data_IF_475567538041
#
_entry.id   IF_475567538041
#
_cell.length_a   1.000
_cell.length_b   1.000
_cell.length_c   1.000
_cell.angle_alpha   90.00
_cell.angle_beta   90.00
_cell.angle_gamma   90.00
#
_symmetry.space_group_name_H-M   'P 1'
#
loop_
_entity.id
_entity.type
_entity.pdbx_description
1 polymer ?
#
# COMPACT_ATOMS: atom_id res chain seq x y z
N UNK A 1 77.51 10.64 -16.23
CA UNK A 1 78.40 10.02 -14.96
C UNK A 1 77.26 9.32 -14.12
N UNK A 2 76.52 7.90 -14.20
CA UNK A 2 76.67 7.36 -13.64
C UNK A 2 77.13 7.16 -12.46
N UNK A 3 76.66 7.27 -11.02
CA UNK A 3 76.34 5.90 -10.10
C UNK A 3 75.33 6.12 -9.53
N UNK A 4 74.45 4.91 -9.42
CA UNK A 4 74.34 3.74 -8.61
C UNK A 4 74.64 3.81 -7.69
N UNK A 5 73.53 4.07 -6.64
CA UNK A 5 73.51 3.69 -5.10
C UNK A 5 72.38 2.20 -5.05
N UNK A 6 72.40 1.18 -5.34
CA UNK A 6 71.51 0.18 -4.62
C UNK A 6 71.45 0.32 -2.95
N UNK A 7 70.43 0.03 -2.52
CA UNK A 7 70.19 -0.78 -1.31
C UNK A 7 69.18 -0.98 -0.09
N UNK A 8 68.45 -2.24 -0.02
CA UNK A 8 67.52 -2.75 0.64
C UNK A 8 66.02 -2.38 0.67
N UNK A 9 65.53 -3.49 0.27
CA UNK A 9 64.85 -4.22 0.97
C UNK A 9 63.87 -4.09 2.49
N UNK A 10 62.51 -3.78 2.16
CA UNK A 10 62.00 -4.28 3.12
C UNK A 10 60.37 -5.08 2.55
N UNK A 11 60.57 -5.92 1.98
CA UNK A 11 59.07 -7.11 1.59
C UNK A 11 58.10 -7.07 2.86
N UNK A 12 57.24 -6.05 2.46
CA UNK A 12 55.36 -6.32 2.94
C UNK A 12 54.74 -7.35 2.04
N UNK A 13 54.91 -8.37 1.78
CA UNK A 13 54.01 -8.95 1.19
C UNK A 13 52.46 -9.13 2.26
N UNK A 14 51.87 -8.44 2.34
CA UNK A 14 49.83 -8.49 2.42
C UNK A 14 49.55 -9.27 1.26
N UNK A 15 49.55 -10.74 1.60
CA UNK A 15 48.73 -11.85 0.76
C UNK A 15 47.58 -11.82 1.76
N UNK A 16 46.25 -11.84 0.61
CA UNK A 16 45.19 -12.61 1.53
C UNK A 16 44.23 -11.22 1.97
N UNK A 17 43.02 -11.04 1.70
CA UNK A 17 41.79 -11.79 1.49
C UNK A 17 40.82 -11.30 0.52
N UNK A 18 40.59 -11.82 -0.78
CA UNK A 18 39.36 -11.89 -1.65
C UNK A 18 38.33 -12.65 -1.01
N UNK A 19 37.11 -12.02 -0.23
CA UNK A 19 36.11 -12.11 -0.17
C UNK A 19 35.07 -11.85 -1.43
N UNK A 20 35.47 -13.34 -2.23
CA UNK A 20 34.24 -13.60 -3.35
C UNK A 20 32.79 -14.03 -2.23
N UNK A 21 32.03 -13.14 -2.03
CA UNK A 21 30.92 -12.91 -1.40
C UNK A 21 30.14 -13.23 -2.75
N UNK A 22 30.11 -14.64 -3.07
CA UNK A 22 28.95 -14.91 -3.80
C UNK A 22 27.84 -14.68 -2.93
N UNK A 23 27.30 -13.93 -2.67
CA UNK A 23 26.00 -13.75 -1.88
C UNK A 23 24.96 -14.51 -3.44
N UNK A 24 24.51 -15.46 -3.17
CA UNK A 24 23.45 -15.85 -3.92
C UNK A 24 22.70 -14.61 -3.01
N UNK A 25 21.92 -13.74 -3.56
CA UNK A 25 20.60 -13.14 -3.25
C UNK A 25 19.74 -14.39 -4.06
N UNK A 26 19.52 -15.45 -3.35
CA UNK A 26 18.06 -16.32 -2.77
C UNK A 26 17.67 -15.11 -2.47
N UNK A 27 16.42 -14.96 -3.36
CA UNK A 27 14.66 -14.12 -3.11
C UNK A 27 14.32 -14.23 -1.65
N UNK A 28 14.87 -13.01 -0.78
CA UNK A 28 14.73 -13.35 0.57
C UNK A 28 13.52 -12.58 0.72
N UNK A 29 12.24 -13.57 0.77
CA UNK A 29 11.15 -13.19 1.67
C UNK A 29 11.09 -12.97 2.82
N UNK A 30 11.02 -11.10 2.78
CA UNK A 30 11.15 -10.58 4.00
C UNK A 30 10.01 -10.72 5.32
N UNK A 31 10.35 -11.44 6.27
CA UNK A 31 9.84 -11.82 6.99
C UNK A 31 8.58 -10.52 7.16
N UNK A 32 6.99 -11.12 7.60
CA UNK A 32 6.16 -10.16 7.85
C UNK A 32 6.43 -9.47 9.89
N UNK A 33 5.75 -8.05 9.09
CA UNK A 33 6.45 -7.21 10.59
C UNK A 33 5.26 -6.77 11.04
N UNK A 34 4.30 -7.26 12.49
CA UNK A 34 3.72 -7.10 13.09
C UNK A 34 3.49 -5.46 13.27
N UNK A 35 2.24 -5.19 13.02
CA UNK A 35 1.69 -3.58 13.37
C UNK A 35 1.10 -3.24 14.58
N UNK A 36 2.11 -2.33 15.44
CA UNK A 36 1.90 -2.05 16.64
C UNK A 36 2.24 -0.40 16.69
N UNK A 37 0.90 0.26 17.38
CA UNK A 37 0.66 1.63 17.24
C UNK A 37 0.98 2.32 16.10
N UNK A 38 0.02 2.33 14.80
CA UNK A 38 -0.21 2.70 13.72
C UNK A 38 -1.10 4.31 14.15
N UNK A 39 -1.29 4.95 12.62
CA UNK A 39 -2.31 5.85 12.50
C UNK A 39 -3.33 5.04 12.24
N UNK A 40 -3.51 3.44 12.11
CA UNK A 40 -4.58 3.03 11.63
C UNK A 40 -4.67 2.63 13.11
N UNK A 41 -6.25 2.26 13.47
CA UNK A 41 -6.66 1.48 14.49
C UNK A 41 -6.80 -0.10 14.57
N UNK A 42 -5.75 -0.51 13.57
CA UNK A 42 -5.63 -2.04 13.61
C UNK A 42 -5.24 -2.96 14.84
N UNK A 43 -4.81 -2.18 15.76
CA UNK A 43 -3.94 -2.91 17.05
C UNK A 43 -5.42 -2.46 17.70
N UNK A 44 -6.42 -1.87 17.55
CA UNK A 44 -7.69 -2.11 18.27
C UNK A 44 -8.42 -3.06 17.99
N UNK A 45 -8.55 -3.32 16.79
CA UNK A 45 -9.20 -4.59 15.49
C UNK A 45 -8.96 -5.87 15.93
N UNK A 46 -7.49 -6.16 15.73
CA UNK A 46 -6.71 -7.70 16.32
C UNK A 46 -5.27 -7.87 15.83
N UNK A 47 -4.60 -8.26 15.38
CA UNK A 47 -3.10 -8.92 15.45
C UNK A 47 -3.03 -9.12 13.65
N UNK A 48 -2.32 -7.82 13.30
CA UNK A 48 -1.87 -7.61 11.94
C UNK A 48 -0.64 -7.16 11.54
N UNK A 49 -0.07 -8.08 10.73
CA UNK A 49 1.07 -8.13 9.68
C UNK A 49 1.23 -7.29 8.70
N UNK A 50 2.26 -6.67 8.72
CA UNK A 50 2.67 -6.02 7.23
C UNK A 50 3.51 -6.69 6.48
N UNK A 51 3.46 -7.09 5.29
CA UNK A 51 4.05 -7.98 4.58
C UNK A 51 4.97 -6.52 3.59
N UNK A 52 4.60 -6.17 3.15
CA UNK A 52 5.09 -5.40 2.26
C UNK A 52 3.85 -3.42 2.40
N UNK A 53 5.14 -2.60 2.09
CA UNK A 53 4.74 -1.54 1.84
C UNK A 53 5.34 -0.40 0.77
N UNK A 54 4.51 0.39 0.29
CA UNK A 54 5.01 1.69 -0.41
C UNK A 54 4.54 2.80 0.25
N UNK A 55 5.15 3.84 0.04
CA UNK A 55 5.25 5.04 0.36
C UNK A 55 5.31 6.03 -0.49
N UNK A 56 4.92 7.73 -0.15
CA UNK A 56 4.96 8.26 -1.27
C UNK A 56 4.07 8.22 -2.63
N UNK A 57 3.19 7.49 -2.74
CA UNK A 57 2.56 7.21 -4.00
C UNK A 57 2.24 8.61 -4.92
N UNK A 58 2.09 9.21 -4.88
CA UNK A 58 1.73 10.17 -5.37
C UNK A 58 0.30 11.03 -5.58
N UNK A 59 -0.19 12.13 -6.28
CA UNK A 59 -1.64 12.77 -6.47
C UNK A 59 -1.87 12.40 -7.75
N UNK A 60 -3.31 12.36 -7.94
CA UNK A 60 -3.91 11.81 -9.28
C UNK A 60 -5.51 12.55 -9.09
N UNK A 61 -5.74 13.30 -10.27
CA UNK A 61 -6.90 14.11 -10.72
C UNK A 61 -7.77 13.30 -11.23
N UNK A 62 -8.80 13.72 -11.15
CA UNK A 62 -10.52 12.65 -11.67
C UNK A 62 -11.32 14.10 -11.56
N UNK A 63 -11.54 15.29 -12.73
CA UNK A 63 -12.48 16.16 -12.54
C UNK A 63 -12.16 17.27 -11.85
N UNK A 64 -13.13 17.54 -10.63
CA UNK A 64 -12.94 18.06 -9.34
C UNK A 64 -12.45 17.39 -8.02
N UNK A 65 -12.02 15.73 -8.53
CA UNK A 65 -11.56 15.14 -7.03
C UNK A 65 -10.39 15.22 -7.27
N UNK A 66 -9.03 15.42 -6.75
CA UNK A 66 -7.81 15.44 -6.56
C UNK A 66 -7.89 14.27 -4.89
N UNK A 67 -6.98 13.03 -5.23
CA UNK A 67 -6.76 12.01 -4.59
C UNK A 67 -5.05 11.80 -4.76
N UNK A 68 -4.88 11.99 -3.15
CA UNK A 68 -3.36 11.74 -3.09
C UNK A 68 -3.14 10.18 -2.48
N UNK A 69 -2.53 9.89 -2.62
CA UNK A 69 -2.08 8.20 -1.83
C UNK A 69 -0.77 8.56 -1.37
N UNK A 70 -1.12 8.61 0.36
CA UNK A 70 0.42 8.48 1.24
C UNK A 70 1.18 6.90 0.65
N UNK A 71 -0.02 6.13 1.00
CA UNK A 71 0.84 4.74 1.36
C UNK A 71 -0.19 3.79 1.11
N UNK A 72 0.38 2.59 0.36
CA UNK A 72 -0.42 1.14 0.25
C UNK A 72 0.37 0.09 1.06
N UNK A 73 0.01 -0.91 1.89
CA UNK A 73 0.25 -1.88 2.61
C UNK A 73 -0.12 -2.95 2.06
N UNK A 74 0.36 -4.10 1.98
CA UNK A 74 0.29 -5.54 2.24
C UNK A 74 -0.28 -6.02 3.34
N UNK A 75 -0.79 -6.75 3.99
CA UNK A 75 -1.58 -7.25 5.45
C UNK A 75 -2.35 -8.31 6.05
N UNK A 76 -1.96 -8.75 6.61
CA UNK A 76 -2.61 -9.82 6.98
C UNK A 76 -2.88 -9.94 8.73
N UNK A 77 -3.82 -10.74 9.13
CA UNK A 77 -4.12 -10.50 10.30
C UNK A 77 -5.65 -11.32 10.70
N UNK A 78 -5.88 -11.49 12.02
CA UNK A 78 -7.13 -11.36 12.66
C UNK A 78 -7.67 -10.97 13.76
N UNK A 79 -9.07 -10.59 13.50
CA UNK A 79 -9.78 -10.09 14.67
C UNK A 79 -9.61 -10.73 16.11
N UNK A 80 -10.08 -9.42 16.77
CA UNK A 80 -9.63 -9.90 18.23
C UNK A 80 -11.70 -10.85 18.46
N UNK A 81 -12.09 -11.91 18.85
CA UNK A 81 -13.18 -12.47 19.60
C UNK A 81 -14.31 -11.00 19.55
N UNK A 82 -14.17 -10.05 20.32
CA UNK A 82 -15.54 -9.01 20.22
C UNK A 82 -15.95 -8.65 18.64
N UNK A 83 -15.45 -9.15 17.90
CA UNK A 83 -16.12 -9.11 16.68
C UNK A 83 -16.79 -10.36 16.17
N UNK A 84 -17.28 -11.49 17.05
CA UNK A 84 -17.59 -12.66 16.77
C UNK A 84 -19.22 -11.86 16.29
N UNK A 85 -19.89 -10.59 16.84
CA UNK A 85 -21.29 -9.87 16.36
C UNK A 85 -21.12 -9.90 15.23
N UNK A 86 -20.34 -9.88 14.19
CA UNK A 86 -20.17 -9.30 12.91
C UNK A 86 -19.79 -10.61 11.94
N UNK A 87 -20.15 -11.88 12.40
CA UNK A 87 -19.76 -13.21 12.48
C UNK A 87 -18.26 -13.42 11.86
N UNK A 88 -17.39 -12.97 12.78
CA UNK A 88 -15.89 -12.93 12.71
C UNK A 88 -15.37 -13.32 13.76
N UNK A 89 -14.90 -14.54 13.94
CA UNK A 89 -13.73 -14.73 14.96
C UNK A 89 -12.57 -14.45 14.90
N UNK A 90 -11.38 -14.70 16.09
CA UNK A 90 -10.15 -14.47 16.05
C UNK A 90 -9.74 -15.74 15.39
N UNK A 91 -10.11 -16.86 14.56
CA UNK A 91 -9.54 -17.60 13.76
C UNK A 91 -9.74 -17.33 12.82
N UNK A 92 -10.43 -16.52 11.72
CA UNK A 92 -10.58 -16.09 10.71
C UNK A 92 -9.77 -15.25 10.76
N UNK A 93 -8.74 -15.51 9.48
CA UNK A 93 -7.64 -14.51 8.45
C UNK A 93 -8.39 -13.96 7.79
N UNK A 94 -7.78 -12.59 7.99
CA UNK A 94 -8.23 -11.55 6.58
C UNK A 94 -6.56 -11.55 6.21
N UNK A 95 -6.78 -11.07 4.69
CA UNK A 95 -5.62 -10.81 3.96
C UNK A 95 -6.47 -9.51 2.98
N UNK A 96 -5.37 -8.33 2.92
CA UNK A 96 -5.88 -7.00 2.63
C UNK A 96 -5.01 -5.78 1.79
N UNK A 97 -5.13 -5.22 0.96
CA UNK A 97 -4.50 -4.06 1.04
C UNK A 97 -5.44 -3.05 1.54
N UNK A 98 -4.25 -2.03 2.28
CA UNK A 98 -4.56 -0.85 3.06
C UNK A 98 -4.14 0.03 1.81
N UNK A 99 -4.73 1.10 1.37
CA UNK A 99 -4.26 2.42 1.30
C UNK A 99 -4.55 3.36 1.93
N UNK A 100 -3.80 4.19 2.06
CA UNK A 100 -3.83 5.64 2.82
C UNK A 100 -3.82 6.64 2.31
N UNK A 101 -5.43 7.34 1.87
CA UNK A 101 -6.12 8.32 0.78
C UNK A 101 -6.41 9.65 1.67
N UNK A 102 -5.56 11.07 0.82
CA UNK A 102 -6.26 12.10 1.26
C UNK A 102 -7.54 12.28 0.22
N UNK A 103 -8.33 13.03 0.37
CA UNK A 103 -9.41 13.12 -0.88
C UNK A 103 -9.37 14.60 -0.71
N UNK A 104 -9.50 15.65 -1.82
CA UNK A 104 -9.62 16.85 -1.60
C UNK A 104 -10.78 17.00 -3.22
N UNK A 105 -11.86 18.33 -2.88
CA UNK A 105 -12.67 18.11 -4.16
C UNK A 105 -12.32 20.19 -4.38
N UNK A 106 -12.08 20.11 -5.63
CA UNK A 106 -11.69 21.61 -5.77
C UNK A 106 -12.95 22.64 -5.87
N UNK A 107 -14.18 22.24 -6.44
CA UNK A 107 -14.81 22.64 -6.25
C UNK A 107 -16.30 22.62 -5.72
N UNK A 108 -17.19 22.73 -4.43
CA UNK A 108 -17.84 22.61 -3.58
C UNK A 108 -19.15 22.97 -4.13
N UNK A 109 -19.50 23.58 -4.96
CA UNK A 109 -20.60 23.98 -5.86
C UNK A 109 -21.52 23.19 -6.77
N UNK A 110 -20.81 22.25 -7.10
CA UNK A 110 -21.40 21.07 -8.47
C UNK A 110 -21.89 19.96 -7.18
N UNK A 111 -22.88 19.47 -8.12
CA UNK A 111 -23.84 18.57 -7.25
C UNK A 111 -23.10 17.15 -7.48
N UNK A 112 -21.51 16.62 -6.82
CA UNK A 112 -20.82 15.68 -7.37
C UNK A 112 -21.26 14.17 -6.34
N UNK A 113 -21.17 13.34 -6.71
CA UNK A 113 -21.25 11.95 -6.24
C UNK A 113 -20.03 11.26 -6.06
N UNK A 114 -19.85 11.11 -5.28
CA UNK A 114 -18.54 9.97 -5.07
C UNK A 114 -18.53 9.09 -3.51
N UNK A 115 -18.46 7.69 -3.54
CA UNK A 115 -18.35 7.40 -2.60
C UNK A 115 -17.40 5.54 -2.63
N UNK A 116 -17.77 4.89 -1.41
CA UNK A 116 -16.79 3.84 -1.65
C UNK A 116 -16.53 2.69 -3.05
N UNK A 117 -18.13 2.70 -3.94
CA UNK A 117 -18.37 1.69 -4.56
C UNK A 117 -17.50 2.26 -6.50
N UNK A 118 -17.10 3.64 -5.89
CA UNK A 118 -15.90 4.03 -7.07
C UNK A 118 -14.69 3.57 -6.80
N UNK A 119 -14.75 2.45 -5.96
CA UNK A 119 -12.66 2.18 -6.09
C UNK A 119 -12.79 0.62 -6.01
N UNK A 120 -12.17 0.31 -6.67
CA UNK A 120 -11.75 -0.99 -6.79
C UNK A 120 -10.78 -1.62 -7.22
N UNK A 121 -10.27 -2.41 -6.74
CA UNK A 121 -8.65 -3.10 -6.67
C UNK A 121 -8.45 -4.65 -7.47
N UNK A 122 -7.16 -4.38 -8.40
CA UNK A 122 -6.97 -5.91 -9.61
C UNK A 122 -5.62 -6.13 -8.52
N UNK A 123 -5.59 -6.94 -8.65
CA UNK A 123 -4.21 -7.83 -8.09
C UNK A 123 -3.52 -8.44 -9.34
N UNK A 124 -1.71 -8.59 -9.39
CA UNK A 124 -1.56 -8.75 -10.04
C UNK A 124 -1.63 -10.86 -10.43
N UNK A 125 -2.89 -11.59 -9.85
CA UNK A 125 -3.16 -12.33 -10.24
C UNK A 125 -4.11 -12.44 -10.92
N UNK A 126 -5.12 -11.29 -11.29
CA UNK A 126 -6.35 -10.80 -12.02
C UNK A 126 -7.61 -10.68 -11.05
N UNK A 127 -6.91 -11.45 -9.43
CA UNK A 127 -8.35 -10.98 -8.91
C UNK A 127 -9.00 -9.33 -8.75
N UNK A 128 -10.05 -9.22 -9.00
CA UNK A 128 -11.10 -8.18 -9.35
C UNK A 128 -11.93 -8.11 -7.48
N UNK A 129 -11.42 -6.80 -7.17
CA UNK A 129 -12.07 -6.54 -5.57
C UNK A 129 -12.91 -5.70 -6.05
N UNK A 130 -14.30 -5.69 -6.30
CA UNK A 130 -15.22 -4.00 -6.64
C UNK A 130 -15.31 -3.31 -5.43
N UNK A 131 -15.48 -3.42 -4.54
CA UNK A 131 -15.38 -1.89 -3.67
C UNK A 131 -14.43 -2.38 -1.92
N UNK A 132 -13.77 -1.78 -1.50
CA UNK A 132 -13.30 -1.39 0.00
C UNK A 132 -14.40 -2.06 0.93
N UNK A 133 -13.72 -2.76 1.50
CA UNK A 133 -14.16 -3.42 2.97
C UNK A 133 -14.89 -2.80 4.19
N UNK A 134 -15.87 -2.64 4.36
CA UNK A 134 -16.51 -2.04 5.79
C UNK A 134 -15.68 -1.82 6.75
N UNK A 135 -15.43 -3.13 7.63
CA UNK A 135 -15.30 -3.26 8.40
C UNK A 135 -13.94 -2.42 9.24
N UNK A 136 -12.94 -2.42 7.45
CA UNK A 136 -11.36 -2.20 7.45
C UNK A 136 -10.85 -0.66 6.66
N UNK A 137 -12.48 -0.39 6.02
CA UNK A 137 -12.24 1.47 5.86
C UNK A 137 -12.84 2.33 6.01
N UNK A 138 -12.24 3.30 6.39
CA UNK A 138 -13.12 4.32 6.61
C UNK A 138 -14.32 4.89 5.65
N UNK A 139 -15.25 5.48 6.45
CA UNK A 139 -16.42 5.84 5.18
C UNK A 139 -15.83 6.87 4.34
N UNK A 140 -16.40 6.83 3.29
CA UNK A 140 -15.86 8.05 2.11
C UNK A 140 -17.50 7.82 1.71
N UNK A 141 -17.48 9.22 1.44
CA UNK A 141 -18.79 10.61 0.56
C UNK A 141 -18.01 11.66 0.84
N UNK A 142 -19.58 12.42 0.13
CA UNK A 142 -18.94 14.06 -0.48
C UNK A 142 -19.11 14.80 1.36
N UNK A 143 -19.67 13.97 2.25
CA UNK A 143 -20.14 15.23 3.32
C UNK A 143 -19.00 14.95 4.20
N UNK A 144 -18.26 13.57 3.92
CA UNK A 144 -16.89 13.28 4.90
C UNK A 144 -16.12 14.12 4.08
N UNK A 145 -15.18 13.60 3.08
CA UNK A 145 -14.69 14.62 2.14
C UNK A 145 -14.59 15.60 2.46
N UNK A 146 -15.81 16.87 2.32
CA UNK A 146 -15.62 18.29 2.34
C UNK A 146 -15.21 18.43 3.82
N UNK A 147 -15.87 17.90 5.23
CA UNK A 147 -15.45 17.97 6.54
C UNK A 147 -14.05 18.08 6.95
N UNK A 148 -12.96 17.29 6.06
CA UNK A 148 -12.28 16.87 6.56
C UNK A 148 -10.81 16.99 5.18
N UNK A 149 -9.92 17.55 5.14
CA UNK A 149 -8.59 17.56 4.20
C UNK A 149 -7.32 16.14 5.26
N UNK A 150 -8.06 15.48 5.60
CA UNK A 150 -7.65 14.29 6.32
C UNK A 150 -7.37 13.24 5.73
N UNK A 151 -6.28 12.15 5.42
CA UNK A 151 -5.87 10.95 5.09
C UNK A 151 -6.95 9.52 5.82
N UNK A 152 -7.87 8.72 5.22
CA UNK A 152 -8.13 8.08 4.82
C UNK A 152 -8.07 6.28 5.07
N UNK A 153 -8.15 5.62 5.31
CA UNK A 153 -7.79 4.72 5.51
C UNK A 153 -8.96 3.40 4.47
N UNK A 154 -8.30 2.90 3.48
CA UNK A 154 -9.31 2.13 2.67
C UNK A 154 -8.81 0.68 2.12
N UNK A 155 -9.48 0.08 2.55
CA UNK A 155 -9.09 -1.67 2.83
C UNK A 155 -9.84 -2.96 1.90
N UNK A 156 -9.29 -3.05 1.20
CA UNK A 156 -9.92 -4.06 0.31
C UNK A 156 -9.25 -5.88 0.90
N UNK A 157 -10.18 -6.50 0.60
CA UNK A 157 -10.49 -7.84 1.25
C UNK A 157 -9.89 -8.76 0.16
N UNK A 158 -8.64 -9.16 0.26
CA UNK A 158 -7.59 -10.46 -0.85
C UNK A 158 -8.62 -11.54 -0.15
N UNK A 159 -8.73 -12.67 -1.16
CA UNK A 159 -9.33 -13.71 -1.00
C UNK A 159 -9.20 -15.03 -2.18
N UNK A 160 -8.32 -14.28 -2.96
CA UNK A 160 -7.90 -15.99 -3.94
C UNK A 160 -6.64 -15.47 -4.42
N UNK A 161 -6.00 -14.13 -3.99
CA UNK A 161 -4.57 -13.97 -4.27
C UNK A 161 -3.38 -14.59 -3.44
N UNK A 162 -2.22 -14.82 -3.66
CA UNK A 162 -1.40 -15.15 -2.79
C UNK A 162 -0.73 -13.67 -1.92
N UNK A 163 -0.83 -13.21 -1.37
CA UNK A 163 -0.50 -11.63 -0.71
C UNK A 163 0.95 -11.97 -0.17
N UNK A 164 1.71 -13.05 0.26
CA UNK A 164 3.25 -13.10 0.43
C UNK A 164 3.33 -12.68 -0.71
N UNK A 165 3.72 -12.92 -2.09
CA UNK A 165 4.03 -13.19 -3.28
C UNK A 165 3.50 -11.99 -4.38
N UNK A 166 2.34 -10.69 -3.38
CA UNK A 166 2.04 -9.90 -4.32
C UNK A 166 3.08 -8.97 -4.83
N UNK A 167 3.15 -8.25 -6.11
CA UNK A 167 3.92 -7.48 -6.16
C UNK A 167 3.89 -6.56 -6.65
N UNK A 168 2.23 -6.59 -7.49
CA UNK A 168 1.77 -5.08 -7.94
C UNK A 168 0.44 -5.31 -7.25
N UNK A 169 -0.86 -4.17 -7.35
CA UNK A 169 -1.90 -3.74 -7.86
C UNK A 169 -1.92 -3.09 -8.43
N UNK A 170 -3.36 -3.29 -8.87
CA UNK A 170 -3.71 -1.81 -10.01
C UNK A 170 -4.89 -1.20 -9.14
N UNK A 171 -5.08 -0.12 -8.54
CA UNK A 171 -6.14 0.80 -7.92
C UNK A 171 -7.07 1.56 -8.79
N UNK A 172 -8.05 1.10 -8.82
CA UNK A 172 -8.68 1.80 -10.35
C UNK A 172 -9.85 2.69 -9.27
N UNK A 173 -9.82 4.14 -9.77
CA UNK A 173 -10.88 4.96 -9.51
C UNK A 173 -11.71 5.67 -10.14
N UNK A 174 -13.42 5.37 -10.45
CA UNK A 174 -14.20 5.56 -11.60
C UNK A 174 -14.06 6.99 -10.93
N UNK A 175 -14.49 8.10 -11.93
CA UNK A 175 -14.82 9.23 -11.89
C UNK A 175 -15.99 9.50 -10.93
N UNK A 176 -15.85 11.05 -10.46
CA UNK A 176 -16.97 11.54 -9.70
C UNK A 176 -18.13 12.11 -10.70
N UNK A 177 -19.31 11.23 -10.36
CA UNK A 177 -20.91 12.01 -11.25
C UNK A 177 -21.42 13.17 -11.02
N UNK A 178 -22.03 13.78 -11.81
CA UNK A 178 -23.09 14.95 -11.82
C UNK A 178 -24.66 13.86 -11.09
N UNK A 179 -25.23 14.92 -10.72
CA UNK A 179 -26.66 14.75 -11.09
C UNK A 179 -27.58 13.93 -12.02
N UNK A 180 -27.17 14.11 -13.08
CA UNK A 180 -27.47 13.62 -13.83
C UNK A 180 -26.78 11.74 -14.43
N UNK A 181 -25.75 11.76 -13.68
CA UNK A 181 -24.87 10.26 -13.62
C UNK A 181 -23.81 10.38 -15.09
N UNK A 182 -23.31 11.92 -15.26
CA UNK A 182 -22.88 11.82 -16.47
C UNK A 182 -21.50 12.18 -15.44
N UNK A 183 -20.37 11.47 -16.04
CA UNK A 183 -18.79 11.18 -15.48
C UNK A 183 -18.07 13.07 -15.27
N UNK A 184 -17.72 13.19 -14.44
CA UNK A 184 -17.18 14.44 -14.36
C UNK A 184 -15.13 14.63 -14.26
N UNK A 185 -15.08 13.69 -14.48
CA UNK A 185 -13.32 13.26 -14.97
C UNK A 185 -13.31 11.84 -15.97
N UNK A 186 -12.09 11.62 -16.38
CA UNK A 186 -11.95 10.36 -16.64
C UNK A 186 -11.73 9.40 -15.53
N UNK A 187 -11.51 8.44 -15.68
CA UNK A 187 -11.23 7.17 -14.44
C UNK A 187 -9.58 7.12 -14.27
N UNK A 188 -9.06 6.94 -13.64
CA UNK A 188 -8.11 6.61 -12.72
C UNK A 188 -7.95 5.06 -12.81
N UNK A 189 -6.32 4.45 -12.96
CA UNK A 189 -5.95 3.35 -13.20
C UNK A 189 -4.24 3.70 -12.25
N UNK A 190 -4.05 3.05 -11.35
CA UNK A 190 -2.60 3.31 -10.81
C UNK A 190 -2.32 2.35 -10.08
N UNK A 191 -1.13 1.75 -10.72
CA UNK A 191 -0.05 0.76 -10.43
C UNK A 191 0.70 1.21 -9.42
N UNK A 192 0.02 0.13 -8.09
CA UNK A 192 0.62 0.23 -7.05
C UNK A 192 2.29 -0.75 -7.20
N UNK A 193 3.25 -0.50 -6.98
CA UNK A 193 4.25 -1.81 -6.85
C UNK A 193 4.92 -1.59 -5.71
N UNK A 194 4.88 -2.96 -5.05
CA UNK A 194 5.44 -3.52 -3.68
C UNK A 194 6.58 -4.03 -3.84
N UNK A 195 7.77 -3.84 -2.91
CA UNK A 195 8.86 -3.90 -2.85
C UNK A 195 9.69 -4.69 -1.60
#
# INVERSE_FOLDING_TARGET
>A
MKSFLIILFISCSVILSSCNNTDNDSESSRKPVLIQEHNSSFDELGTFYRHSKVDEVGTYHSGPLAITIESAEIVSGSFRDDYDIYGITSSDKINTVILQIGFKLDNVDEDVSFTEENMHLVTDSGEEIQQPHELISSAINIPVINNNDNVRQVGFKIEESDIENMKKVDFIVEAPINDKEEPLGEDLEIELEFN
#
